data_IF_764870866058
#
_entry.id   IF_764870866058
#
_cell.length_a   1.000
_cell.length_b   1.000
_cell.length_c   1.000
_cell.angle_alpha   90.00
_cell.angle_beta   90.00
_cell.angle_gamma   90.00
#
_symmetry.space_group_name_H-M   'P 1'
#
loop_
_entity.id
_entity.type
_entity.pdbx_description
1 polymer ?
#
# COMPACT_ATOMS: atom_id res chain seq x y z
N UNK A 1 16.53 45.88 -12.96
CA UNK A 1 17.50 45.93 -14.49
C UNK A 1 18.38 44.68 -14.13
N UNK A 2 18.03 43.76 -14.34
CA UNK A 2 18.88 42.46 -14.61
C UNK A 2 19.14 41.81 -13.44
N UNK A 3 18.37 40.82 -12.68
CA UNK A 3 18.39 39.38 -13.26
C UNK A 3 20.09 38.65 -13.74
N UNK A 4 21.25 38.13 -13.27
CA UNK A 4 22.00 37.48 -13.94
C UNK A 4 22.00 35.55 -13.68
N UNK A 5 21.93 34.91 -14.62
CA UNK A 5 21.59 33.66 -14.77
C UNK A 5 23.18 32.92 -14.21
N UNK A 6 23.02 31.46 -14.03
CA UNK A 6 23.51 31.01 -13.79
C UNK A 6 23.37 29.60 -14.51
N UNK A 7 23.50 28.98 -15.70
CA UNK A 7 23.61 28.20 -16.35
C UNK A 7 24.61 26.82 -15.79
N UNK A 8 24.37 25.88 -15.40
CA UNK A 8 25.29 24.69 -15.61
C UNK A 8 24.50 23.49 -16.39
N UNK A 9 25.43 23.12 -17.24
CA UNK A 9 24.79 22.14 -18.07
C UNK A 9 25.15 20.71 -17.19
N UNK A 10 24.33 20.05 -18.12
CA UNK A 10 24.31 18.70 -18.11
C UNK A 10 24.84 17.43 -17.55
N UNK A 11 24.62 16.60 -16.96
CA UNK A 11 24.84 14.91 -16.94
C UNK A 11 23.91 14.30 -17.25
N UNK A 12 23.86 14.26 -18.90
CA UNK A 12 23.03 12.67 -19.75
C UNK A 12 24.08 11.37 -18.71
N UNK A 13 23.00 10.06 -18.81
CA UNK A 13 23.35 8.91 -18.92
C UNK A 13 22.68 8.04 -17.67
N UNK A 14 21.44 7.58 -17.60
CA UNK A 14 20.92 6.17 -17.43
C UNK A 14 19.77 5.93 -17.62
N UNK A 15 18.93 6.58 -17.75
CA UNK A 15 17.27 6.37 -17.98
C UNK A 15 16.75 5.53 -19.16
N UNK A 16 17.44 4.46 -19.66
CA UNK A 16 16.92 4.59 -20.49
C UNK A 16 16.52 2.94 -20.89
N UNK A 17 16.39 2.17 -19.36
CA UNK A 17 15.84 0.62 -18.95
C UNK A 17 14.70 0.41 -18.68
N UNK A 18 13.70 1.37 -18.28
CA UNK A 18 12.93 1.22 -17.23
C UNK A 18 11.35 1.82 -18.12
N UNK A 19 11.93 2.32 -19.31
CA UNK A 19 10.29 2.92 -19.86
C UNK A 19 10.44 2.04 -21.60
N UNK A 20 10.50 0.67 -20.85
CA UNK A 20 10.29 -0.28 -22.42
C UNK A 20 8.96 -1.05 -22.11
N UNK A 21 8.63 -1.59 -21.02
CA UNK A 21 7.14 -1.83 -20.60
C UNK A 21 5.99 -2.12 -21.17
N UNK A 22 5.97 -0.46 -21.68
CA UNK A 22 4.62 0.12 -21.84
C UNK A 22 4.03 0.52 -23.41
N UNK A 23 5.39 0.41 -24.09
CA UNK A 23 4.94 1.40 -25.68
C UNK A 23 4.87 0.33 -26.61
N UNK A 24 4.00 -0.44 -27.37
CA UNK A 24 3.66 -1.52 -28.14
C UNK A 24 2.71 -2.05 -28.96
N UNK A 25 1.86 -0.85 -28.89
CA UNK A 25 0.65 -0.82 -29.65
C UNK A 25 0.41 0.07 -31.06
N UNK A 26 1.47 0.86 -31.69
CA UNK A 26 1.63 1.84 -32.56
C UNK A 26 1.62 0.95 -33.91
N UNK A 27 1.03 0.35 -34.75
CA UNK A 27 0.95 0.35 -35.91
C UNK A 27 0.22 -0.79 -36.20
N UNK A 28 -0.88 -0.62 -37.13
CA UNK A 28 -1.33 -1.29 -38.74
C UNK A 28 -2.90 -0.61 -38.87
N UNK A 29 -3.21 0.40 -40.21
CA UNK A 29 -4.49 0.25 -40.39
C UNK A 29 -4.29 2.06 -41.43
N UNK A 30 -3.70 2.20 -42.38
CA UNK A 30 -3.77 3.19 -43.61
C UNK A 30 -4.83 2.46 -44.19
N UNK A 31 -6.48 3.13 -44.46
CA UNK A 31 -6.92 2.57 -45.09
C UNK A 31 -7.93 4.22 -45.81
N UNK A 32 -7.47 4.14 -47.17
CA UNK A 32 -8.06 5.59 -47.91
C UNK A 32 -9.92 5.83 -47.78
N UNK A 33 -9.98 6.92 -47.86
CA UNK A 33 -11.50 7.49 -48.06
C UNK A 33 -12.11 7.60 -49.11
N UNK A 34 -12.68 6.47 -49.55
CA UNK A 34 -13.68 6.72 -50.82
C UNK A 34 -14.63 6.89 -50.87
N UNK A 35 -15.31 8.35 -50.75
CA UNK A 35 -16.72 8.67 -51.03
C UNK A 35 -17.39 8.53 -51.86
N UNK A 36 -18.77 7.56 -51.61
CA UNK A 36 -20.05 7.05 -51.89
C UNK A 36 -21.13 7.25 -50.93
N UNK A 37 -21.95 8.75 -51.16
CA UNK A 37 -23.13 8.62 -51.04
C UNK A 37 -24.74 8.07 -51.12
N UNK A 38 -25.25 6.58 -50.34
CA UNK A 38 -27.04 7.39 -50.22
C UNK A 38 -27.06 5.94 -49.47
N UNK A 39 -28.30 6.26 -48.86
CA UNK A 39 -29.76 5.63 -48.84
C UNK A 39 -29.79 4.92 -47.21
N UNK A 40 -30.68 5.44 -46.57
CA UNK A 40 -31.90 4.88 -46.13
C UNK A 40 -31.37 3.85 -44.92
N UNK A 41 -31.69 3.84 -43.46
CA UNK A 41 -33.30 3.42 -42.72
C UNK A 41 -32.77 3.42 -41.57
N UNK A 42 -34.13 3.40 -40.62
CA UNK A 42 -34.48 3.78 -39.42
C UNK A 42 -33.21 2.33 -38.33
N UNK A 43 -33.01 2.80 -37.44
CA UNK A 43 -32.28 2.15 -36.61
C UNK A 43 -32.33 2.98 -35.13
N UNK A 44 -32.97 2.50 -34.13
CA UNK A 44 -32.97 2.91 -33.02
C UNK A 44 -31.97 2.32 -32.50
N UNK A 45 -30.87 2.24 -32.73
CA UNK A 45 -29.85 1.51 -32.25
C UNK A 45 -29.16 2.53 -30.91
N UNK A 46 -29.47 2.21 -30.00
CA UNK A 46 -28.93 2.53 -28.20
C UNK A 46 -27.45 2.87 -28.45
N UNK A 47 -27.04 3.92 -28.21
CA UNK A 47 -25.66 4.60 -27.97
C UNK A 47 -25.34 3.44 -26.71
N UNK A 48 -24.46 2.61 -26.90
CA UNK A 48 -23.89 1.46 -26.41
C UNK A 48 -23.00 2.52 -25.40
N UNK A 49 -22.96 2.99 -24.39
CA UNK A 49 -22.37 3.88 -23.58
C UNK A 49 -20.97 3.05 -23.61
N UNK A 50 -20.05 3.07 -24.06
CA UNK A 50 -18.71 2.45 -24.17
C UNK A 50 -18.01 2.63 -22.62
N UNK A 51 -18.67 1.09 -22.00
CA UNK A 51 -17.95 1.31 -20.27
C UNK A 51 -16.47 1.89 -20.28
N UNK A 52 -16.61 2.97 -19.67
CA UNK A 52 -15.75 3.30 -19.23
C UNK A 52 -14.55 2.67 -18.05
N UNK A 53 -13.52 2.08 -18.99
CA UNK A 53 -12.85 1.38 -17.77
C UNK A 53 -12.68 1.78 -16.71
N UNK A 54 -14.06 1.20 -15.58
CA UNK A 54 -13.63 1.68 -14.18
C UNK A 54 -12.10 1.15 -13.91
N UNK A 55 -11.45 1.97 -13.49
CA UNK A 55 -10.45 1.49 -12.50
C UNK A 55 -10.14 0.57 -11.78
N UNK A 56 -10.35 -0.23 -11.63
CA UNK A 56 -10.28 -1.74 -10.48
C UNK A 56 -8.89 -1.43 -9.97
N UNK A 57 -9.19 -0.63 -8.64
CA UNK A 57 -8.02 -0.83 -7.86
C UNK A 57 -8.53 -2.32 -6.77
N UNK A 58 -7.19 -3.40 -6.22
CA UNK A 58 -5.43 -3.31 -6.70
C UNK A 58 -5.51 -4.49 -7.54
N UNK A 59 -3.95 -4.31 -7.63
CA UNK A 59 -3.40 -5.52 -8.50
C UNK A 59 -2.52 -6.41 -7.49
N UNK A 60 -2.38 -6.31 -6.13
CA UNK A 60 -1.35 -6.37 -5.07
C UNK A 60 -2.61 -6.70 -3.47
N UNK A 61 -2.61 -7.58 -3.52
CA UNK A 61 -3.49 -8.12 -1.64
C UNK A 61 -2.19 -8.91 -1.11
N UNK A 62 -2.52 -8.15 0.43
CA UNK A 62 -1.65 -8.52 1.63
C UNK A 62 -2.53 -9.21 2.19
N UNK A 63 -2.40 -10.38 2.47
CA UNK A 63 -2.74 -11.09 4.14
C UNK A 63 -1.88 -10.87 5.16
N UNK A 64 -2.19 -9.61 5.82
CA UNK A 64 -1.08 -8.76 7.03
C UNK A 64 -1.21 -9.73 8.30
N UNK A 65 -0.10 -10.08 9.03
CA UNK A 65 0.11 -10.64 10.34
C UNK A 65 1.01 -9.66 10.97
N UNK A 66 0.12 -8.89 12.12
CA UNK A 66 0.80 -7.88 12.89
C UNK A 66 1.30 -8.30 14.72
N UNK A 67 2.59 -8.21 14.74
CA UNK A 67 3.21 -8.12 16.53
C UNK A 67 3.09 -6.97 16.69
N UNK A 68 2.37 -6.75 17.67
CA UNK A 68 2.80 -5.83 18.98
C UNK A 68 3.63 -6.10 20.00
N UNK A 69 5.13 -5.84 19.55
CA UNK A 69 6.11 -6.09 20.40
C UNK A 69 6.38 -5.11 21.63
N UNK A 70 6.18 -5.41 23.17
CA UNK A 70 6.54 -4.69 24.11
C UNK A 70 7.62 -5.23 25.46
N UNK A 71 7.68 -5.11 26.44
CA UNK A 71 8.09 -5.27 27.53
C UNK A 71 7.43 -5.53 28.87
N UNK A 72 7.87 -6.88 29.87
CA UNK A 72 7.19 -6.62 31.21
C UNK A 72 6.78 -5.65 31.75
N UNK A 73 7.09 -4.58 31.65
CA UNK A 73 6.08 -3.10 31.98
C UNK A 73 5.17 -2.34 31.23
N UNK A 74 4.74 -3.10 30.60
CA UNK A 74 3.69 -2.87 29.29
C UNK A 74 3.67 -1.22 28.18
N UNK A 75 5.43 -1.42 28.32
CA UNK A 75 5.62 -0.56 26.74
C UNK A 75 5.74 -1.22 25.48
N UNK A 76 5.16 -0.56 24.45
CA UNK A 76 4.77 -0.75 22.73
C UNK A 76 6.25 -0.01 22.44
N UNK A 77 7.37 -1.55 22.00
CA UNK A 77 8.84 -1.29 21.57
C UNK A 77 8.96 -1.15 20.15
N UNK A 78 8.21 -2.06 19.39
CA UNK A 78 8.02 -2.34 17.93
C UNK A 78 7.02 -3.02 17.57
N UNK A 79 6.42 -2.72 15.93
CA UNK A 79 6.26 -3.74 14.84
C UNK A 79 6.58 -4.44 14.50
N UNK A 80 5.91 -6.01 14.32
CA UNK A 80 6.94 -6.87 13.52
C UNK A 80 5.48 -6.90 12.34
N UNK A 81 5.66 -6.85 11.07
CA UNK A 81 4.59 -7.49 10.42
C UNK A 81 5.34 -8.78 9.59
N UNK A 82 4.39 -9.42 9.47
CA UNK A 82 4.41 -10.58 8.40
C UNK A 82 2.95 -10.44 7.46
N UNK A 83 4.17 -10.59 5.87
CA UNK A 83 2.99 -10.27 5.12
C UNK A 83 2.92 -11.20 3.86
N UNK A 84 1.90 -12.35 3.61
CA UNK A 84 1.73 -13.08 2.71
C UNK A 84 1.36 -12.36 1.66
N UNK A 85 1.86 -12.42 0.62
CA UNK A 85 1.42 -11.44 -1.02
C UNK A 85 0.62 -12.96 -1.35
N UNK A 86 -0.41 -11.86 -2.84
CA UNK A 86 -1.43 -13.24 -3.48
C UNK A 86 -0.26 -14.05 -4.61
N UNK A 87 -0.66 -14.26 -5.25
CA UNK A 87 -0.45 -15.41 -6.17
C UNK A 87 0.25 -14.97 -7.45
N UNK A 88 -0.48 -13.54 -8.04
CA UNK A 88 -0.15 -12.66 -8.99
C UNK A 88 1.04 -12.05 -8.80
N UNK A 89 1.01 -11.05 -7.67
CA UNK A 89 2.55 -10.28 -7.25
C UNK A 89 3.25 -11.40 -7.28
N UNK A 90 3.45 -12.33 -6.59
CA UNK A 90 4.44 -13.46 -6.06
C UNK A 90 4.66 -13.98 -7.12
N UNK A 91 4.24 -14.54 -8.27
CA UNK A 91 4.56 -15.06 -9.58
C UNK A 91 5.19 -13.91 -10.39
N UNK A 92 5.13 -12.59 -10.56
CA UNK A 92 5.92 -11.40 -11.43
C UNK A 92 7.14 -11.34 -10.49
N UNK A 93 7.29 -11.03 -9.30
CA UNK A 93 8.46 -11.26 -8.64
C UNK A 93 9.54 -12.41 -8.97
N UNK A 94 8.74 -13.63 -8.90
CA UNK A 94 9.86 -14.76 -9.41
C UNK A 94 10.30 -14.26 -10.98
N UNK A 95 9.76 -13.91 -11.75
CA UNK A 95 9.43 -13.50 -13.28
C UNK A 95 10.77 -12.62 -13.28
N UNK A 96 11.08 -11.84 -12.47
CA UNK A 96 12.02 -10.43 -12.28
C UNK A 96 13.31 -11.19 -11.69
N UNK A 97 12.84 -12.19 -10.93
CA UNK A 97 14.25 -12.02 -10.16
C UNK A 97 14.96 -13.51 -9.78
N UNK A 98 13.65 -14.10 -10.96
CA UNK A 98 15.16 -15.72 -10.63
C UNK A 98 15.31 -15.98 -11.66
N UNK A 99 16.86 -15.97 -11.63
CA UNK A 99 18.37 -15.59 -12.77
C UNK A 99 18.02 -17.01 -13.18
N UNK A 100 17.99 -18.14 -12.44
CA UNK A 100 18.44 -19.60 -13.06
C UNK A 100 16.88 -19.98 -13.68
N UNK A 101 15.76 -19.21 -14.13
CA UNK A 101 14.20 -20.18 -14.05
C UNK A 101 14.24 -20.85 -13.42
N UNK A 102 13.86 -21.60 -12.36
CA UNK A 102 14.29 -22.62 -12.03
C UNK A 102 12.61 -23.11 -10.97
N UNK A 103 11.96 -21.80 -11.21
CA UNK A 103 10.52 -21.57 -11.05
C UNK A 103 10.14 -21.27 -9.83
N UNK A 104 12.12 -20.87 -8.66
CA UNK A 104 11.40 -20.75 -7.12
C UNK A 104 12.78 -19.62 -7.21
N UNK A 105 13.04 -19.01 -5.98
CA UNK A 105 13.59 -17.82 -5.72
C UNK A 105 14.97 -18.23 -4.87
N UNK A 106 16.13 -18.21 -5.19
CA UNK A 106 17.05 -19.11 -4.46
C UNK A 106 17.91 -18.15 -3.05
N UNK A 107 18.22 -18.18 -2.13
CA UNK A 107 18.03 -17.37 -0.93
C UNK A 107 19.14 -16.31 -0.90
N UNK A 108 19.78 -15.78 -2.46
CA UNK A 108 20.22 -14.49 -2.69
C UNK A 108 19.41 -13.97 -3.34
N UNK A 109 18.33 -14.37 -4.43
CA UNK A 109 17.46 -13.74 -5.09
C UNK A 109 16.37 -13.13 -3.84
N UNK A 110 16.38 -14.43 -3.17
CA UNK A 110 15.28 -13.69 -1.80
C UNK A 110 15.57 -12.58 -1.01
N UNK A 111 17.02 -12.43 -1.10
CA UNK A 111 17.96 -11.41 -0.08
C UNK A 111 17.55 -10.00 -1.01
N UNK A 112 17.78 -10.35 -2.46
CA UNK A 112 18.03 -9.06 -3.52
C UNK A 112 16.40 -8.01 -3.38
N UNK A 113 15.61 -9.37 -3.67
CA UNK A 113 13.58 -8.89 -3.50
C UNK A 113 13.47 -8.70 -2.47
N UNK A 114 14.05 -8.64 -0.86
CA UNK A 114 13.62 -8.16 0.27
C UNK A 114 14.14 -6.59 0.40
N UNK A 115 15.48 -6.37 -0.31
CA UNK A 115 16.47 -5.54 -0.02
C UNK A 115 15.72 -4.22 -1.34
N UNK A 116 14.92 -4.64 -2.59
CA UNK A 116 14.78 -3.95 -3.27
C UNK A 116 13.42 -3.81 -2.57
N UNK A 117 12.12 -4.20 -2.24
CA UNK A 117 11.26 -3.77 -1.55
C UNK A 117 11.45 -2.74 -0.29
N UNK A 118 12.40 -3.21 0.71
CA UNK A 118 12.67 -2.30 1.36
C UNK A 118 12.93 -0.91 0.72
N UNK A 119 14.09 -0.65 -0.26
CA UNK A 119 13.74 0.31 -0.84
C UNK A 119 12.64 1.23 -1.51
N UNK A 120 12.05 0.88 -1.85
CA UNK A 120 11.01 0.93 -2.90
C UNK A 120 9.54 1.63 -1.58
N UNK A 121 9.36 0.90 -0.60
CA UNK A 121 8.63 1.42 0.28
C UNK A 121 8.97 2.09 1.11
N UNK A 122 10.38 2.51 1.17
CA UNK A 122 10.65 3.46 1.78
C UNK A 122 10.03 4.74 2.73
N UNK A 123 9.61 5.51 1.38
CA UNK A 123 9.48 7.00 1.23
C UNK A 123 7.64 6.41 1.76
N UNK A 124 6.62 5.60 2.14
CA UNK A 124 5.84 5.29 2.20
C UNK A 124 5.29 4.60 3.45
N UNK A 125 6.33 4.89 4.11
CA UNK A 125 6.50 4.67 5.98
C UNK A 125 6.46 3.01 5.68
N UNK A 126 6.66 1.99 4.87
CA UNK A 126 6.53 0.80 5.05
C UNK A 126 4.77 -0.30 4.93
N UNK A 127 4.37 1.22 4.97
CA UNK A 127 2.86 1.05 4.42
C UNK A 127 2.24 0.38 6.62
N UNK A 128 2.82 0.85 7.19
CA UNK A 128 2.67 0.49 8.67
C UNK A 128 2.83 1.96 10.13
N UNK A 129 1.67 2.17 10.33
CA UNK A 129 1.61 3.60 11.10
C UNK A 129 0.92 3.05 12.66
N UNK A 130 1.40 3.88 13.36
CA UNK A 130 1.14 3.54 14.61
C UNK A 130 -0.05 4.97 15.42
N UNK A 131 -0.26 5.46 16.48
CA UNK A 131 -1.04 6.32 16.65
C UNK A 131 -1.06 6.62 18.31
N UNK A 132 -1.32 6.89 18.84
CA UNK A 132 -1.20 7.74 20.30
C UNK A 132 -1.86 9.14 20.63
N UNK A 133 -3.26 9.16 20.85
CA UNK A 133 -4.01 9.89 21.18
C UNK A 133 -4.05 11.48 20.05
N UNK A 134 -4.37 10.68 18.85
CA UNK A 134 -3.95 11.47 17.58
C UNK A 134 -2.78 11.67 17.08
N UNK A 135 -1.60 11.35 17.64
CA UNK A 135 -0.41 11.34 17.09
C UNK A 135 0.28 10.22 16.62
N UNK A 136 0.94 10.41 15.25
CA UNK A 136 1.64 9.63 15.21
C UNK A 136 2.91 8.87 16.57
N UNK A 137 3.20 7.57 16.31
CA UNK A 137 4.16 7.28 17.26
C UNK A 137 5.54 6.74 16.39
N UNK A 138 6.80 7.51 16.46
CA UNK A 138 7.74 7.12 15.38
C UNK A 138 8.45 6.02 15.43
N UNK A 139 8.11 5.68 14.26
CA UNK A 139 8.74 4.16 14.11
C UNK A 139 10.14 4.22 13.39
N UNK A 140 11.11 3.12 13.51
CA UNK A 140 12.25 2.87 12.80
C UNK A 140 12.17 2.24 11.78
N UNK A 141 12.74 2.83 10.40
CA UNK A 141 12.74 1.76 9.53
C UNK A 141 13.65 0.56 9.47
N UNK A 142 12.78 -0.42 8.97
CA UNK A 142 13.45 -2.05 9.38
C UNK A 142 15.16 -2.11 8.93
N UNK A 143 16.04 -2.30 9.08
CA UNK A 143 16.99 -2.74 9.13
C UNK A 143 17.24 -3.79 7.82
N UNK A 144 16.27 -5.08 7.38
CA UNK A 144 16.11 -5.71 6.27
C UNK A 144 14.54 -6.02 6.65
N UNK A 145 14.23 -6.39 5.16
CA UNK A 145 13.20 -6.92 5.25
C UNK A 145 13.38 -8.68 4.41
N UNK A 146 13.01 -9.46 5.40
CA UNK A 146 13.15 -10.95 5.13
C UNK A 146 12.07 -11.50 4.40
N UNK A 147 12.81 -12.32 3.37
CA UNK A 147 11.76 -12.91 2.36
C UNK A 147 11.47 -14.37 2.49
N UNK A 148 10.45 -15.09 2.20
CA UNK A 148 10.04 -16.32 1.66
C UNK A 148 9.51 -16.86 0.94
N UNK A 149 9.85 -17.42 -0.12
CA UNK A 149 8.60 -18.24 -0.69
C UNK A 149 8.76 -19.66 -0.61
N UNK A 150 7.36 -19.65 -0.35
CA UNK A 150 6.24 -21.11 -0.24
C UNK A 150 5.44 -20.86 -0.65
N UNK A 151 4.89 -22.21 -1.33
CA UNK A 151 3.56 -22.43 -1.60
C UNK A 151 3.18 -21.48 -2.82
N UNK A 152 4.18 -20.97 -3.62
CA UNK A 152 3.59 -20.58 -4.73
C UNK A 152 3.59 -19.14 -3.93
N UNK A 153 3.94 -18.93 -2.82
CA UNK A 153 3.69 -17.56 -1.94
C UNK A 153 4.26 -16.79 -1.53
N UNK A 154 4.89 -15.26 -1.98
CA UNK A 154 6.17 -14.51 -1.00
C UNK A 154 5.88 -14.18 0.15
N UNK A 155 6.32 -14.11 0.96
CA UNK A 155 6.27 -13.55 2.57
C UNK A 155 7.40 -12.83 2.73
N UNK A 156 6.98 -11.48 3.27
CA UNK A 156 7.94 -10.69 3.62
C UNK A 156 7.60 -10.58 5.22
N UNK A 157 8.88 -10.70 6.22
CA UNK A 157 8.62 -9.85 7.38
C UNK A 157 9.82 -9.09 8.19
N UNK A 158 9.34 -8.05 8.65
CA UNK A 158 10.27 -7.20 9.30
C UNK A 158 10.07 -6.36 10.54
N UNK A 159 10.78 -5.99 11.00
CA UNK A 159 10.71 -5.38 12.16
C UNK A 159 10.66 -4.19 12.32
N UNK A 160 9.80 -2.95 13.19
CA UNK A 160 9.53 -1.27 12.97
C UNK A 160 10.05 -0.73 14.41
N UNK A 161 11.27 -0.83 15.36
CA UNK A 161 11.22 -0.38 15.93
C UNK A 161 11.16 1.03 16.38
N UNK A 162 10.25 0.91 17.67
CA UNK A 162 9.56 2.74 17.99
C UNK A 162 10.26 3.21 18.78
N UNK A 163 10.78 4.57 18.03
CA UNK A 163 11.93 5.58 18.79
C UNK A 163 12.06 5.85 20.04
N UNK A 164 10.74 5.60 20.29
CA UNK A 164 10.50 6.11 22.00
C UNK A 164 9.60 5.21 22.41
N UNK A 165 9.80 4.43 23.79
CA UNK A 165 8.49 3.26 24.04
C UNK A 165 7.11 4.24 24.14
N UNK A 166 6.01 3.20 24.31
CA UNK A 166 4.52 3.68 24.62
C UNK A 166 4.31 3.12 25.89
N UNK A 167 4.06 3.63 26.62
CA UNK A 167 3.44 3.54 28.02
C UNK A 167 1.93 2.86 27.80
N UNK A 168 1.31 1.97 27.59
CA UNK A 168 -0.32 0.89 26.92
C UNK A 168 -0.50 1.32 28.50
N UNK A 169 -0.46 1.57 29.72
CA UNK A 169 -1.37 1.75 30.84
C UNK A 169 -2.00 3.19 31.18
N UNK A 170 -1.13 3.99 29.96
CA UNK A 170 -1.85 5.47 30.13
C UNK A 170 -2.70 5.70 28.88
N UNK A 171 -1.89 5.01 27.38
CA UNK A 171 -3.09 5.32 26.58
C UNK A 171 -3.12 4.45 25.49
N UNK A 172 -4.39 3.79 24.92
CA UNK A 172 -4.59 3.01 23.74
C UNK A 172 -3.24 3.42 22.41
N UNK A 173 -3.17 2.15 21.99
CA UNK A 173 -1.58 2.88 20.57
C UNK A 173 -2.92 2.11 20.05
N UNK A 174 -3.04 2.69 18.54
CA UNK A 174 -3.64 2.40 17.47
C UNK A 174 -2.80 1.73 16.63
N UNK A 175 -2.67 1.04 15.84
CA UNK A 175 -1.67 0.75 14.58
C UNK A 175 -2.95 -0.04 13.70
N UNK A 176 -2.31 0.43 11.95
CA UNK A 176 -2.63 -0.03 10.74
C UNK A 176 -1.79 -0.38 9.62
N UNK A 177 -2.59 -1.24 8.81
CA UNK A 177 -1.78 -1.40 7.48
C UNK A 177 -2.30 -0.27 6.63
N UNK A 178 -1.59 0.41 5.57
CA UNK A 178 -2.90 0.73 4.58
C UNK A 178 -1.94 1.75 3.77
N UNK A 179 -2.35 1.77 2.35
CA UNK A 179 -1.51 2.67 1.31
C UNK A 179 -2.26 3.78 1.07
N UNK A 180 -1.57 5.03 1.18
CA UNK A 180 -2.93 6.07 0.26
C UNK A 180 -2.87 6.27 -0.70
N UNK A 181 -2.03 5.62 -1.75
CA UNK A 181 -2.38 5.30 -2.92
C UNK A 181 -3.62 4.39 -3.64
N UNK A 182 -3.88 3.70 -2.94
CA UNK A 182 -5.01 2.40 -3.34
C UNK A 182 -4.03 1.46 -3.89
N UNK A 183 -2.68 1.34 -3.93
CA UNK A 183 -2.01 0.33 -5.09
C UNK A 183 -2.36 -1.49 -4.39
N UNK A 184 -1.85 -0.73 -3.00
CA UNK A 184 -1.93 -2.63 -2.13
C UNK A 184 -3.18 -2.28 -0.99
N UNK A 185 -3.74 -3.16 -1.40
CA UNK A 185 -4.63 -3.92 -0.01
C UNK A 185 -4.08 -4.55 1.12
N UNK A 186 -4.15 -4.32 2.33
CA UNK A 186 -4.01 -5.31 3.84
C UNK A 186 -5.38 -5.59 4.06
N UNK A 187 -5.57 -7.26 3.88
CA UNK A 187 -6.96 -7.69 4.52
C UNK A 187 -6.57 -8.22 5.63
N UNK A 188 -6.97 -7.89 6.24
CA UNK A 188 -6.89 -8.63 7.85
C UNK A 188 -8.27 -9.92 7.87
N UNK A 189 -7.88 -10.90 8.32
CA UNK A 189 -9.31 -11.70 8.43
C UNK A 189 -9.53 -11.50 9.77
N UNK A 190 -8.90 -11.64 10.84
CA UNK A 190 -9.92 -11.64 11.93
C UNK A 190 -8.38 -10.68 13.07
N UNK A 191 -8.96 -10.72 14.07
CA UNK A 191 -7.94 -11.21 15.41
C UNK A 191 -6.93 -11.58 15.85
N UNK A 192 -6.78 -12.67 15.21
CA UNK A 192 -5.90 -13.76 15.12
C UNK A 192 -4.70 -13.72 14.61
N UNK A 193 -4.95 -12.59 13.17
CA UNK A 193 -3.85 -11.83 12.35
C UNK A 193 -2.87 -10.77 13.22
N UNK A 194 -3.02 -10.40 14.82
CA UNK A 194 -2.95 -9.57 15.57
C UNK A 194 -2.21 -10.07 16.78
N UNK A 195 -1.21 -10.36 16.97
CA UNK A 195 -0.42 -10.95 18.27
C UNK A 195 0.10 -9.88 19.42
N UNK A 196 -0.25 -9.71 20.32
CA UNK A 196 0.44 -9.60 21.79
C UNK A 196 1.89 -10.20 22.11
N UNK A 197 3.42 -9.55 21.79
CA UNK A 197 4.33 -10.30 22.50
C UNK A 197 5.24 -9.64 23.32
N UNK A 198 5.88 -10.11 24.69
CA UNK A 198 6.60 -9.68 25.42
C UNK A 198 5.16 -8.69 26.64
N UNK A 199 4.38 -8.56 26.05
CA UNK A 199 3.18 -7.36 26.90
C UNK A 199 2.84 -8.57 27.64
N UNK A 200 2.30 -7.65 29.02
CA UNK A 200 1.61 -8.24 30.24
C UNK A 200 0.03 -8.79 29.92
N UNK A 201 -0.07 -10.04 30.77
CA UNK A 201 -1.52 -10.46 30.56
C UNK A 201 -2.17 -9.58 31.00
N UNK A 202 -2.42 -7.97 31.45
CA UNK A 202 -3.61 -7.44 31.96
C UNK A 202 -3.61 -6.41 30.31
N UNK A 203 -2.85 -6.72 29.12
CA UNK A 203 -3.30 -5.99 28.26
C UNK A 203 -3.97 -6.55 27.51
N UNK A 204 -5.18 -6.01 26.48
CA UNK A 204 -6.27 -6.17 25.59
C UNK A 204 -5.95 -5.73 24.21
N UNK A 205 -6.30 -6.72 23.27
CA UNK A 205 -6.18 -6.28 21.90
C UNK A 205 -7.62 -6.01 21.35
N UNK A 206 -8.49 -5.07 20.21
CA UNK A 206 -9.48 -5.29 20.04
C UNK A 206 -9.02 -4.98 18.07
N UNK A 207 -9.80 -5.21 17.42
CA UNK A 207 -9.87 -5.35 15.87
C UNK A 207 -11.21 -4.01 15.72
N UNK A 208 -10.69 -3.23 14.63
CA UNK A 208 -11.84 -2.37 14.56
C UNK A 208 -11.83 -2.25 12.85
N UNK A 209 -12.41 -2.94 12.09
CA UNK A 209 -12.93 -2.75 10.73
C UNK A 209 -13.68 -2.00 10.65
N UNK A 210 -13.50 -0.74 9.91
CA UNK A 210 -14.50 0.50 9.46
C UNK A 210 -15.54 -0.35 8.72
N UNK A 211 -16.78 0.24 8.67
CA UNK A 211 -17.97 0.29 7.64
C UNK A 211 -17.82 0.72 6.58
N UNK A 212 -17.75 0.33 4.87
CA UNK A 212 -17.36 0.92 4.20
C UNK A 212 -18.18 1.66 3.61
N UNK A 213 -19.60 1.92 4.19
CA UNK A 213 -20.84 2.24 3.79
C UNK A 213 -20.93 3.79 4.70
N UNK A 214 -20.32 3.35 6.29
CA UNK A 214 -20.11 4.93 6.69
C UNK A 214 -18.67 5.45 6.58
N UNK A 215 -18.04 5.13 6.13
CA UNK A 215 -16.38 5.56 5.68
C UNK A 215 -16.83 6.11 4.65
N UNK A 216 -17.00 5.66 3.63
CA UNK A 216 -17.76 6.44 2.24
C UNK A 216 -18.49 7.57 2.89
N UNK A 217 -19.72 7.72 3.48
CA UNK A 217 -20.41 9.00 3.80
C UNK A 217 -19.58 9.60 4.48
N UNK A 218 -19.03 9.15 5.36
CA UNK A 218 -17.85 10.27 6.09
C UNK A 218 -17.16 11.19 5.38
N UNK A 219 -16.20 10.43 4.52
CA UNK A 219 -15.30 11.03 3.31
C UNK A 219 -16.29 12.35 2.66
N UNK A 220 -17.17 11.46 2.05
CA UNK A 220 -18.05 12.19 1.39
C UNK A 220 -18.66 13.62 2.00
N UNK A 221 -19.13 13.68 3.41
CA UNK A 221 -18.87 14.63 4.00
C UNK A 221 -18.02 15.42 4.30
N UNK A 222 -16.64 14.87 4.11
CA UNK A 222 -15.44 15.67 4.06
C UNK A 222 -15.22 16.75 3.14
N UNK A 223 -15.29 15.75 1.96
CA UNK A 223 -15.02 16.82 0.59
C UNK A 223 -16.29 17.60 -0.07
N UNK A 224 -17.69 17.35 0.59
CA UNK A 224 -18.79 18.00 0.34
C UNK A 224 -18.78 19.29 -0.04
N UNK A 225 -17.72 20.26 0.52
CA UNK A 225 -17.07 21.75 0.13
C UNK A 225 -16.37 22.07 -0.59
N UNK A 226 -16.39 20.78 -1.85
CA UNK A 226 -15.51 20.64 -2.98
C UNK A 226 -16.21 21.24 -3.81
N UNK A 227 -15.79 21.74 -5.16
CA UNK A 227 -17.12 21.93 -6.41
C UNK A 227 -17.01 21.33 -7.11
N UNK A 228 -18.30 21.00 -7.71
CA UNK A 228 -18.96 19.58 -8.52
C UNK A 228 -17.94 19.29 -9.21
N UNK A 229 -16.95 20.67 -10.20
CA UNK A 229 -15.88 20.60 -11.22
C UNK A 229 -14.36 20.96 -10.44
N UNK A 230 -14.53 20.56 -9.38
CA UNK A 230 -13.00 20.52 -8.42
C UNK A 230 -12.67 19.25 -8.19
N UNK A 231 -11.19 19.31 -8.63
CA UNK A 231 -10.54 17.88 -8.40
C UNK A 231 -10.47 17.72 -6.63
N UNK A 232 -10.30 16.69 -6.12
CA UNK A 232 -10.24 16.49 -4.62
C UNK A 232 -8.36 16.18 -4.65
N UNK A 233 -8.29 17.68 -3.31
CA UNK A 233 -6.57 17.60 -2.73
C UNK A 233 -6.15 16.26 -2.37
N UNK A 234 -5.38 15.77 -2.99
CA UNK A 234 -4.16 14.35 -2.78
C UNK A 234 -4.31 14.76 -1.17
N UNK A 235 -4.06 15.50 -0.45
CA UNK A 235 -4.15 14.75 0.90
C UNK A 235 -5.56 14.30 1.89
N UNK A 236 -6.52 14.97 1.09
CA UNK A 236 -7.87 14.38 1.21
C UNK A 236 -8.23 13.38 0.91
N UNK A 237 -7.94 12.93 0.09
CA UNK A 237 -8.01 11.23 -0.80
C UNK A 237 -6.76 10.23 0.35
N UNK A 238 -5.55 11.07 0.46
CA UNK A 238 -4.83 10.15 1.47
C UNK A 238 -5.80 10.05 3.04
N UNK A 239 -6.11 10.89 3.37
CA UNK A 239 -7.08 10.98 4.20
C UNK A 239 -8.11 9.47 4.22
N UNK A 240 -8.79 9.57 3.02
CA UNK A 240 -9.56 8.58 3.07
C UNK A 240 -9.23 6.81 3.00
N UNK A 241 -8.02 6.58 2.61
CA UNK A 241 -7.42 5.46 2.78
C UNK A 241 -6.70 5.34 4.34
N UNK A 242 -6.75 6.08 4.67
CA UNK A 242 -6.63 5.95 6.81
C UNK A 242 -7.86 5.45 7.37
N UNK A 243 -9.26 6.82 6.73
CA UNK A 243 -10.25 6.54 7.19
C UNK A 243 -10.84 4.47 6.82
N UNK A 244 -10.70 4.26 5.69
CA UNK A 244 -10.69 2.92 5.68
C UNK A 244 -9.89 1.91 6.31
N UNK A 245 -8.88 2.26 6.95
CA UNK A 245 -8.25 1.29 7.47
C UNK A 245 -8.24 0.84 8.71
N UNK A 246 -8.16 -0.58 8.68
CA UNK A 246 -8.65 -1.86 9.63
C UNK A 246 -7.64 -1.23 10.96
N UNK A 247 -8.07 -1.06 12.08
CA UNK A 247 -7.16 -0.30 13.07
C UNK A 247 -7.02 -1.61 14.34
N UNK A 248 -5.62 -2.09 14.13
CA UNK A 248 -5.59 -2.69 15.65
C UNK A 248 -5.49 -2.01 16.76
N UNK A 249 -6.48 -2.20 17.79
CA UNK A 249 -5.70 -1.40 18.83
C UNK A 249 -5.69 -1.74 20.04
N UNK A 250 -4.44 -1.72 21.16
CA UNK A 250 -4.37 -2.06 22.67
C UNK A 250 -3.76 -1.12 23.35
N UNK A 251 -4.36 -2.13 24.58
CA UNK A 251 -3.93 -1.38 25.90
C UNK A 251 -4.26 -2.01 27.09
N UNK A 252 -3.30 -1.48 28.18
CA UNK A 252 -2.72 -2.34 29.18
C UNK A 252 -3.77 -1.91 30.54
N UNK A 253 -4.28 -2.74 31.31
CA UNK A 253 -4.71 -1.85 32.54
C UNK A 253 -3.47 -1.51 33.51
N UNK A 254 -3.75 -0.91 34.29
CA UNK A 254 -2.38 -0.53 35.23
C UNK A 254 -2.56 -1.71 36.61
N UNK A 255 -1.34 -2.49 37.17
CA UNK A 255 -1.14 -3.44 37.96
C UNK A 255 -1.53 -3.15 38.83
N UNK A 256 -2.40 -3.38 39.70
CA UNK A 256 -3.27 -3.26 40.98
C UNK A 256 -2.01 -3.44 42.25
#
# INVERSE_FOLDING_TARGET
MQRRDCHARAADSNFGHSSRLLQGLEAVGGVAVGSRVLGCLVGFGSLLGLPAAAFAHPHVFVEPHVEIVGNAAGEFTALRNVWRMDELFSSSVVVDFDKNANGSLDPDELDAVGETVRQSIAEWGFYTFAEVDGRDVKLTPPDKIHTLFEDGQLIFFFEMPVKEPVDLTRSPVKVSNFDDSFFVAFDFKSADDFQLIDLPATCRKSLHVPDEDEAAKNWMNMIAGIGADEEVPQDQANVYADVLATRLEVSCARPS
#
